data_IF_545997726264
#
_entry.id   IF_545997726264
#
_cell.length_a   1.000
_cell.length_b   1.000
_cell.length_c   1.000
_cell.angle_alpha   90.00
_cell.angle_beta   90.00
_cell.angle_gamma   90.00
#
_symmetry.space_group_name_H-M   'P 1'
#
loop_
_entity.id
_entity.type
_entity.pdbx_description
1 polymer ?
#
# COMPACT_ATOMS: atom_id res chain seq x y z
N UNK A 1 3.02 25.01 -0.43
CA UNK A 1 3.10 26.31 -1.84
C UNK A 1 1.78 25.56 -2.76
N UNK A 2 1.05 24.85 -2.76
CA UNK A 2 0.37 24.38 -3.98
C UNK A 2 -0.86 25.09 -3.66
N UNK A 3 -1.28 25.99 -2.47
CA UNK A 3 -2.67 27.04 -2.83
C UNK A 3 -2.09 28.62 -3.72
N UNK A 4 -0.94 28.52 -3.10
CA UNK A 4 -0.23 29.88 -4.08
C UNK A 4 -0.36 29.38 -5.96
N UNK A 5 0.22 28.36 -5.98
CA UNK A 5 0.08 27.88 -7.56
C UNK A 5 -1.58 27.31 -7.92
N UNK A 6 -2.18 27.22 -7.24
CA UNK A 6 -3.65 26.90 -7.55
C UNK A 6 -4.70 28.28 -7.62
N UNK A 7 -3.75 29.21 -7.13
CA UNK A 7 -4.27 30.79 -6.62
C UNK A 7 -4.12 31.28 -8.04
N UNK A 8 -3.09 31.58 -8.63
CA UNK A 8 -2.10 31.37 -9.31
C UNK A 8 -2.62 31.32 -10.64
N UNK A 9 -2.93 30.14 -10.74
CA UNK A 9 -3.53 29.25 -12.18
C UNK A 9 -5.13 29.80 -12.03
N UNK A 10 -6.05 30.04 -10.94
CA UNK A 10 -7.21 30.63 -11.11
C UNK A 10 -7.22 31.87 -11.67
N UNK A 11 -6.01 32.39 -11.44
CA UNK A 11 -5.89 34.10 -12.14
C UNK A 11 -5.50 34.50 -13.32
N UNK A 12 -4.53 33.08 -14.20
CA UNK A 12 -4.49 32.92 -15.60
C UNK A 12 -5.38 33.38 -16.58
N UNK A 13 -5.30 34.26 -17.57
CA UNK A 13 -5.69 34.28 -18.60
C UNK A 13 -6.45 32.90 -19.24
N UNK A 14 -6.20 32.06 -19.84
CA UNK A 14 -6.02 30.58 -19.75
C UNK A 14 -7.43 29.89 -19.62
N UNK A 15 -7.21 29.97 -17.71
CA UNK A 15 -8.42 29.90 -17.18
C UNK A 15 -9.89 30.90 -17.15
N UNK A 16 -9.71 31.86 -17.31
CA UNK A 16 -10.93 33.16 -17.53
C UNK A 16 -11.11 32.75 -18.83
N UNK A 17 -10.44 32.48 -19.93
CA UNK A 17 -11.31 31.86 -20.90
C UNK A 17 -12.06 30.51 -21.03
N UNK A 18 -11.88 30.12 -20.01
CA UNK A 18 -12.14 28.67 -19.72
C UNK A 18 -13.62 28.56 -18.99
N UNK A 19 -13.68 29.12 -18.35
CA UNK A 19 -14.26 29.24 -16.96
C UNK A 19 -14.52 31.04 -16.35
N UNK A 20 -15.63 30.85 -15.94
CA UNK A 20 -16.70 32.61 -15.28
C UNK A 20 -16.33 32.77 -13.89
N UNK A 21 -15.78 31.89 -13.15
CA UNK A 21 -15.23 31.71 -11.84
C UNK A 21 -13.93 32.57 -11.83
N UNK A 22 -13.90 33.87 -10.37
CA UNK A 22 -12.75 34.45 -10.32
C UNK A 22 -12.46 34.47 -8.99
N UNK A 23 -11.07 35.24 -8.90
CA UNK A 23 -10.38 34.86 -7.18
C UNK A 23 -11.54 36.53 -7.07
N UNK A 24 -11.90 36.46 -5.69
CA UNK A 24 -12.49 37.73 -4.95
C UNK A 24 -11.40 38.24 -4.24
N UNK A 25 -11.69 39.74 -4.64
CA UNK A 25 -10.13 40.89 -4.97
C UNK A 25 -9.97 40.60 -3.25
N UNK A 26 -10.70 40.58 -1.86
CA UNK A 26 -10.57 40.55 -0.46
C UNK A 26 -10.06 39.61 0.00
N UNK A 27 -9.64 38.17 -0.91
CA UNK A 27 -9.65 37.49 0.06
C UNK A 27 -8.30 36.82 -0.65
N UNK A 28 -7.11 37.05 -0.73
CA UNK A 28 -6.01 36.32 -1.42
C UNK A 28 -4.69 35.97 -0.64
N UNK A 29 -4.93 35.20 0.06
CA UNK A 29 -3.74 34.90 1.18
C UNK A 29 -3.24 33.68 0.38
N UNK A 30 -2.24 33.02 0.44
CA UNK A 30 -1.62 32.10 -0.50
C UNK A 30 -2.55 30.57 0.35
N UNK A 31 -2.69 30.55 1.45
CA UNK A 31 -3.27 29.09 1.99
C UNK A 31 -4.61 29.71 2.18
N UNK A 32 -5.37 30.26 1.79
CA UNK A 32 -6.77 30.98 1.84
C UNK A 32 -7.20 31.86 1.19
N UNK A 33 -8.01 31.55 0.28
CA UNK A 33 -8.87 32.55 -1.12
C UNK A 33 -10.07 32.03 -1.07
N UNK A 34 -10.73 32.96 -1.47
CA UNK A 34 -12.42 32.98 -1.94
C UNK A 34 -12.49 32.93 -3.55
N UNK A 35 -13.44 32.46 -3.80
CA UNK A 35 -14.10 32.82 -5.91
C UNK A 35 -15.48 33.89 -5.30
N UNK A 36 -15.38 34.31 -6.23
CA UNK A 36 -16.69 35.40 -6.78
C UNK A 36 -18.37 34.73 -6.69
N UNK A 37 -17.50 33.06 -7.03
CA UNK A 37 -19.07 32.03 -6.52
C UNK A 37 -19.39 31.50 -5.11
N UNK A 38 -18.70 32.12 -4.05
CA UNK A 38 -18.81 32.06 -3.03
C UNK A 38 -18.32 30.30 -2.85
N UNK A 39 -17.12 29.82 -3.27
CA UNK A 39 -15.92 28.75 -3.41
C UNK A 39 -15.13 29.24 -2.19
N UNK A 40 -14.32 28.25 -1.44
CA UNK A 40 -13.12 28.85 -0.69
C UNK A 40 -12.59 27.48 -0.37
N UNK A 41 -10.87 28.48 -0.88
CA UNK A 41 -9.95 27.17 -0.52
C UNK A 41 -8.90 27.63 0.51
N UNK A 42 -8.81 26.39 1.45
CA UNK A 42 -7.97 26.59 2.26
C UNK A 42 -7.31 25.51 2.86
N UNK A 43 -5.94 25.80 3.17
CA UNK A 43 -4.88 24.37 3.27
C UNK A 43 -4.36 24.72 4.58
N UNK A 44 -4.12 23.87 5.40
CA UNK A 44 -3.40 23.18 6.76
C UNK A 44 -2.63 22.54 6.27
N UNK A 45 -1.78 22.01 7.77
CA UNK A 45 -0.72 21.13 7.50
C UNK A 45 -1.46 19.73 8.32
N UNK A 46 -0.62 18.81 8.47
CA UNK A 46 -1.07 18.10 9.57
C UNK A 46 -1.13 18.30 10.62
N UNK A 47 -2.22 18.18 11.57
CA UNK A 47 -2.01 19.11 13.06
C UNK A 47 -2.70 20.07 12.90
N UNK A 48 -2.78 20.93 11.70
CA UNK A 48 -2.87 22.49 11.82
C UNK A 48 -4.79 22.32 12.54
N UNK A 49 -4.72 23.97 13.12
CA UNK A 49 -6.32 24.18 12.99
C UNK A 49 -6.93 23.96 11.96
N UNK A 50 -8.07 23.34 11.53
CA UNK A 50 -9.40 23.59 10.90
C UNK A 50 -10.95 23.17 11.56
N UNK A 51 -10.88 23.69 12.72
CA UNK A 51 -12.35 24.05 13.56
C UNK A 51 -12.90 24.84 12.76
N UNK A 52 -14.44 24.62 12.70
CA UNK A 52 -15.16 25.66 12.45
C UNK A 52 -15.52 25.81 10.36
N UNK A 53 -14.70 24.90 9.86
CA UNK A 53 -14.66 24.73 8.31
C UNK A 53 -15.48 23.54 7.46
N UNK A 54 -16.38 23.38 7.19
CA UNK A 54 -17.20 22.77 6.33
C UNK A 54 -16.19 22.25 4.64
N UNK A 55 -16.23 21.17 4.06
CA UNK A 55 -15.28 20.82 3.07
C UNK A 55 -16.39 19.78 2.28
N UNK A 56 -16.52 20.21 1.02
CA UNK A 56 -17.15 19.66 -0.33
C UNK A 56 -16.39 18.92 -0.68
N UNK A 57 -15.29 19.20 -1.15
CA UNK A 57 -14.03 18.07 -1.36
C UNK A 57 -12.49 18.72 -0.32
N UNK A 58 -12.04 17.00 -0.09
CA UNK A 58 -10.94 17.42 1.18
C UNK A 58 -9.64 16.58 0.44
N UNK A 59 -8.78 17.08 0.20
CA UNK A 59 -7.56 16.72 -0.42
C UNK A 59 -6.53 16.59 0.36
N UNK A 60 -5.71 15.19 0.59
CA UNK A 60 -4.84 15.44 1.92
C UNK A 60 -3.67 14.64 0.87
N UNK A 61 -2.72 15.53 0.75
CA UNK A 61 -1.26 15.69 -0.09
C UNK A 61 -0.51 14.96 0.83
N UNK A 62 0.50 13.32 0.94
CA UNK A 62 1.84 13.49 1.52
C UNK A 62 1.70 13.86 3.28
N UNK A 63 0.76 13.31 3.84
CA UNK A 63 0.35 13.31 5.52
C UNK A 63 1.23 12.38 6.43
N UNK A 64 2.46 11.89 5.72
CA UNK A 64 3.76 11.48 6.33
C UNK A 64 4.89 12.23 5.64
N UNK A 65 5.58 11.84 6.72
CA UNK A 65 7.34 12.16 6.52
C UNK A 65 8.43 11.16 6.53
N UNK A 66 9.02 10.75 5.93
CA UNK A 66 10.57 10.61 6.15
C UNK A 66 10.71 9.63 7.51
N UNK A 67 10.45 11.12 8.20
CA UNK A 67 11.16 11.21 10.04
C UNK A 67 9.79 9.63 10.54
N UNK A 68 8.97 10.12 9.97
CA UNK A 68 7.55 9.15 10.58
C UNK A 68 7.52 7.90 10.20
N UNK A 69 8.27 7.46 9.41
CA UNK A 69 8.84 5.60 9.42
C UNK A 69 9.60 4.98 10.20
N UNK A 70 10.59 5.98 10.61
CA UNK A 70 11.71 5.72 12.03
C UNK A 70 11.34 5.74 13.11
N UNK A 71 9.98 6.26 13.74
CA UNK A 71 9.32 6.84 14.81
C UNK A 71 8.06 5.64 14.94
N UNK A 72 8.72 4.43 15.91
CA UNK A 72 7.83 3.10 16.43
C UNK A 72 6.65 3.48 16.15
N UNK A 73 6.12 3.54 14.63
CA UNK A 73 4.85 3.55 14.36
C UNK A 73 3.79 4.48 15.20
N UNK A 74 3.93 5.36 16.01
CA UNK A 74 3.36 6.42 16.59
C UNK A 74 2.76 7.67 15.76
N UNK A 75 3.84 7.58 14.95
CA UNK A 75 3.51 8.61 13.80
C UNK A 75 2.41 8.34 13.13
N UNK A 76 2.24 7.32 11.93
CA UNK A 76 1.16 6.72 11.85
C UNK A 76 0.00 6.84 12.30
N UNK A 77 0.03 6.30 13.78
CA UNK A 77 -1.40 6.40 14.61
C UNK A 77 -1.78 8.13 14.71
N UNK A 78 -0.84 9.17 14.99
CA UNK A 78 -0.85 10.53 15.02
C UNK A 78 -1.62 11.16 13.83
N UNK A 79 -1.58 10.99 12.62
CA UNK A 79 -1.86 11.02 11.23
C UNK A 79 -3.33 10.41 10.99
N UNK A 80 -2.98 8.97 11.95
CA UNK A 80 -4.86 8.39 11.55
C UNK A 80 -5.93 9.36 12.40
N UNK A 81 -5.42 9.43 13.96
CA UNK A 81 -6.36 10.15 14.56
C UNK A 81 -6.38 11.92 14.60
N UNK A 82 -5.54 12.25 13.85
CA UNK A 82 -5.68 13.75 13.28
C UNK A 82 -6.98 14.06 12.11
N UNK A 83 -7.05 12.70 11.09
CA UNK A 83 -7.65 12.19 10.03
C UNK A 83 -9.18 12.16 10.65
N UNK A 84 -9.28 11.11 11.72
CA UNK A 84 -10.45 11.04 11.77
C UNK A 84 -11.22 11.69 13.12
N UNK A 85 -10.22 12.39 13.62
CA UNK A 85 -10.89 13.68 14.51
C UNK A 85 -11.02 15.02 14.06
N UNK A 86 -10.80 15.38 13.14
CA UNK A 86 -10.16 16.68 12.79
C UNK A 86 -11.24 16.27 10.97
N UNK A 87 -10.25 16.21 9.80
CA UNK A 87 -10.79 16.32 8.65
C UNK A 87 -11.62 15.94 8.26
N UNK A 88 -11.59 14.56 8.23
CA UNK A 88 -12.99 13.69 7.84
C UNK A 88 -14.54 14.35 8.70
N UNK A 89 -14.02 14.73 9.94
CA UNK A 89 -15.59 15.14 10.35
C UNK A 89 -16.04 17.06 9.59
N UNK A 90 -15.24 16.96 8.81
CA UNK A 90 -15.24 18.44 8.01
C UNK A 90 -16.36 18.12 6.75
N UNK A 91 -16.09 16.63 6.26
CA UNK A 91 -16.58 16.27 5.29
C UNK A 91 -17.99 16.68 5.22
N UNK A 92 -18.64 17.65 4.24
CA UNK A 92 -20.38 17.76 4.13
C UNK A 92 -20.55 16.54 3.45
N UNK A 93 -22.03 16.66 3.75
CA UNK A 93 -22.95 15.51 2.61
C UNK A 93 -22.51 15.41 1.24
N UNK A 94 -22.49 14.19 0.66
CA UNK A 94 -22.14 14.13 -0.52
C UNK A 94 -20.58 15.04 -1.06
N UNK A 95 -19.94 14.98 -0.33
CA UNK A 95 -18.65 15.58 -0.36
C UNK A 95 -17.19 14.06 -0.61
N UNK A 96 -16.53 14.73 -1.38
CA UNK A 96 -15.41 13.78 -1.33
C UNK A 96 -13.89 13.93 -1.25
N UNK A 97 -13.62 12.97 -0.55
CA UNK A 97 -11.99 12.62 0.23
C UNK A 97 -11.02 12.07 -1.22
N UNK A 98 -9.80 13.04 -1.31
CA UNK A 98 -8.91 12.44 -2.15
C UNK A 98 -7.52 12.29 -1.59
N UNK A 99 -7.12 11.24 -1.46
CA UNK A 99 -5.77 10.71 -0.79
C UNK A 99 -4.24 10.56 -1.84
N UNK A 100 -3.98 11.61 -1.51
CA UNK A 100 -2.30 11.34 -2.68
C UNK A 100 -1.76 11.02 -2.02
N UNK A 101 -0.18 10.09 -1.96
CA UNK A 101 0.75 9.88 -1.19
C UNK A 101 1.63 8.98 -1.22
N UNK A 102 2.57 8.93 -1.20
CA UNK A 102 3.89 7.71 -0.93
C UNK A 102 3.52 6.85 -0.09
N UNK A 103 3.39 5.52 -0.15
CA UNK A 103 3.44 4.27 0.78
C UNK A 103 4.51 4.40 1.50
N UNK A 104 4.20 4.28 2.87
CA UNK A 104 5.76 3.87 3.85
C UNK A 104 5.62 2.51 4.73
N UNK A 105 4.51 2.11 4.64
CA UNK A 105 4.29 1.01 5.86
C UNK A 105 2.37 0.27 5.83
N UNK A 106 2.37 -0.06 6.05
CA UNK A 106 1.06 -1.14 6.03
C UNK A 106 0.13 -0.08 7.31
N UNK A 107 1.22 0.27 8.48
CA UNK A 107 0.53 1.43 9.07
C UNK A 107 0.17 2.57 8.66
N UNK A 108 0.52 2.95 7.92
CA UNK A 108 0.41 4.36 7.03
C UNK A 108 -0.93 4.62 6.82
N UNK A 109 -1.90 6.39 6.72
CA UNK A 109 -3.12 6.20 6.94
C UNK A 109 -3.71 5.38 5.85
N UNK A 110 -3.23 5.23 4.42
CA UNK A 110 -3.92 4.59 3.24
C UNK A 110 -4.08 3.32 4.06
N UNK A 111 -3.03 2.49 4.20
CA UNK A 111 -2.96 1.15 4.70
C UNK A 111 -4.02 1.05 5.89
N UNK A 112 -4.32 1.80 7.17
CA UNK A 112 -5.20 1.84 7.83
C UNK A 112 -6.52 1.72 7.52
N UNK A 113 -6.71 2.79 6.12
CA UNK A 113 -7.83 2.92 5.61
C UNK A 113 -8.24 2.06 4.78
N UNK A 114 -7.76 1.75 3.90
CA UNK A 114 -7.93 0.04 3.11
C UNK A 114 -8.01 -1.20 4.08
N UNK A 115 -7.34 -0.87 5.47
CA UNK A 115 -8.07 -2.06 5.99
C UNK A 115 -9.50 -1.89 6.55
N UNK A 116 -9.74 -0.94 7.15
CA UNK A 116 -11.18 -0.27 7.54
C UNK A 116 -12.23 -0.33 6.94
N UNK A 117 -11.95 -0.40 5.18
CA UNK A 117 -12.99 -0.15 4.63
C UNK A 117 -14.02 -1.80 4.78
N UNK A 118 -13.02 -2.56 4.76
CA UNK A 118 -13.68 -4.21 5.47
C UNK A 118 -14.87 -4.61 6.13
N UNK A 119 -15.01 -2.93 7.25
CA UNK A 119 -15.90 -3.08 8.18
C UNK A 119 -17.11 -2.60 7.27
N UNK A 120 -18.32 -2.80 8.44
CA UNK A 120 -19.36 -2.76 7.39
C UNK A 120 -20.03 -1.27 7.96
N UNK A 121 -20.33 -0.81 6.51
CA UNK A 121 -20.68 1.00 7.08
C UNK A 121 -19.49 1.66 7.09
N UNK A 122 -18.29 1.58 6.48
CA UNK A 122 -17.00 2.18 6.45
C UNK A 122 -17.01 2.60 4.96
N UNK A 123 -16.35 3.98 5.41
CA UNK A 123 -16.00 4.51 3.77
C UNK A 123 -15.58 3.89 2.68
N UNK A 124 -15.74 3.70 1.58
CA UNK A 124 -15.43 2.66 -0.06
C UNK A 124 -14.26 4.15 -0.49
N UNK A 125 -12.93 2.87 -1.24
CA UNK A 125 -12.09 3.63 -1.98
C UNK A 125 -12.15 3.25 -2.96
N UNK A 126 -11.75 3.89 -4.08
CA UNK A 126 -11.37 3.70 -5.02
C UNK A 126 -9.82 3.77 -5.18
N UNK A 127 -9.34 2.70 -5.55
CA UNK A 127 -7.54 3.05 -5.18
C UNK A 127 -6.85 2.79 -6.63
N UNK A 128 -6.10 4.24 -6.80
CA UNK A 128 -5.19 4.04 -8.24
C UNK A 128 -3.56 4.11 -7.18
N UNK A 129 -3.42 2.61 -8.36
CA UNK A 129 -1.64 2.73 -7.77
C UNK A 129 -0.84 2.65 -9.15
N UNK A 130 0.11 3.64 -9.02
CA UNK A 130 0.92 4.33 -10.31
C UNK A 130 2.68 3.22 -9.66
N UNK A 131 3.28 2.20 -9.61
CA UNK A 131 4.36 1.36 -9.26
C UNK A 131 5.19 1.59 -10.33
N UNK A 132 6.41 1.42 -10.25
CA UNK A 132 7.91 2.12 -10.30
C UNK A 132 7.46 1.63 -11.87
N UNK A 133 7.97 0.63 -11.67
CA UNK A 133 7.49 -0.98 -12.49
C UNK A 133 6.32 -1.64 -12.65
N UNK A 134 5.76 -1.23 -14.18
CA UNK A 134 4.55 -2.32 -14.02
C UNK A 134 4.36 -3.78 -14.19
N UNK A 135 3.26 -4.66 -13.68
CA UNK A 135 3.39 -5.78 -14.21
C UNK A 135 4.27 -6.45 -15.37
N UNK A 136 3.80 -5.72 -16.18
CA UNK A 136 4.55 -5.84 -17.69
C UNK A 136 6.36 -5.76 -17.92
N UNK A 137 7.06 -5.32 -16.70
CA UNK A 137 8.32 -5.17 -16.33
C UNK A 137 8.46 -3.64 -16.84
N UNK A 138 7.79 -2.84 -17.33
CA UNK A 138 8.02 -1.45 -18.07
C UNK A 138 8.13 -0.25 -17.41
N UNK A 139 8.67 0.53 -17.04
CA UNK A 139 8.53 1.69 -16.22
C UNK A 139 7.36 2.04 -16.21
N UNK A 140 6.48 2.58 -14.97
CA UNK A 140 5.43 3.43 -15.24
C UNK A 140 5.20 4.86 -15.91
N UNK A 141 6.31 5.69 -16.05
CA UNK A 141 7.23 6.44 -16.98
C UNK A 141 8.19 6.75 -17.23
N UNK A 142 8.46 5.93 -18.46
CA UNK A 142 9.61 5.51 -19.85
C UNK A 142 10.12 6.95 -19.98
N UNK A 143 9.22 7.99 -20.09
CA UNK A 143 9.85 9.23 -20.67
C UNK A 143 10.53 9.86 -19.83
N UNK A 144 10.22 9.79 -18.59
CA UNK A 144 10.89 9.77 -17.18
C UNK A 144 12.00 9.64 -16.57
N UNK A 145 11.69 8.46 -16.31
CA UNK A 145 12.61 7.38 -15.87
C UNK A 145 13.08 5.89 -16.78
N UNK A 146 14.23 5.50 -17.08
CA UNK A 146 14.45 4.65 -17.40
C UNK A 146 14.36 3.33 -16.57
N UNK A 147 14.24 1.82 -17.24
CA UNK A 147 14.68 1.08 -16.61
C UNK A 147 15.99 0.60 -15.73
N UNK A 148 16.95 0.99 -16.05
CA UNK A 148 18.57 0.87 -15.69
C UNK A 148 18.30 1.86 -14.73
N UNK A 149 17.92 3.11 -14.65
CA UNK A 149 17.98 4.31 -13.37
C UNK A 149 16.92 3.73 -12.48
N UNK A 150 16.28 3.49 -12.76
CA UNK A 150 14.96 2.13 -11.33
C UNK A 150 15.49 0.90 -11.00
N UNK A 151 16.53 0.43 -11.70
CA UNK A 151 17.21 -0.87 -11.34
C UNK A 151 18.56 -0.58 -10.47
N UNK A 152 18.96 0.42 -10.69
CA UNK A 152 20.23 1.14 -9.83
C UNK A 152 19.90 2.21 -8.58
N UNK A 153 18.26 2.39 -8.72
CA UNK A 153 17.80 3.00 -7.22
C UNK A 153 17.36 1.89 -6.46
N UNK A 154 16.51 0.65 -7.01
CA UNK A 154 16.84 -0.22 -6.14
C UNK A 154 17.56 -1.01 -5.55
N UNK A 155 18.87 -1.15 -6.36
CA UNK A 155 19.84 -1.86 -5.69
C UNK A 155 20.81 -0.98 -4.64
N UNK A 156 20.24 0.80 -4.66
CA UNK A 156 20.94 1.37 -3.43
C UNK A 156 20.04 1.55 -2.26
N UNK A 157 19.00 1.29 -2.12
CA UNK A 157 17.45 0.84 -0.59
C UNK A 157 17.38 0.15 -0.37
N UNK A 158 16.53 -0.11 0.95
CA UNK A 158 16.69 -1.15 1.34
C UNK A 158 15.18 -1.86 0.83
N UNK A 159 15.13 -3.05 0.58
CA UNK A 159 14.15 -4.11 -0.01
C UNK A 159 12.64 -3.45 0.44
N UNK A 160 12.68 -3.04 1.83
CA UNK A 160 11.46 -2.52 2.12
C UNK A 160 10.83 -1.18 2.05
N UNK A 161 11.76 -0.41 1.56
CA UNK A 161 11.66 1.16 1.08
C UNK A 161 11.23 1.08 -0.74
N UNK A 162 12.05 0.12 -0.84
CA UNK A 162 11.64 0.12 -2.84
C UNK A 162 10.32 -0.52 -2.75
N UNK A 163 9.93 -1.12 -1.93
CA UNK A 163 8.60 -2.20 -2.04
C UNK A 163 7.36 -1.42 -1.66
N UNK A 164 7.98 -0.67 -0.28
CA UNK A 164 6.44 0.60 0.06
C UNK A 164 6.63 1.66 -1.13
N UNK A 165 7.52 2.82 -1.34
CA UNK A 165 7.66 3.80 -2.21
C UNK A 165 7.46 3.67 -3.61
N UNK A 166 8.13 2.68 -4.13
CA UNK A 166 8.43 2.78 -5.59
C UNK A 166 7.24 1.53 -5.96
N UNK A 167 7.27 0.80 -5.27
CA UNK A 167 6.41 -0.34 -5.63
C UNK A 167 4.91 -0.37 -4.98
N UNK A 168 4.67 0.56 -4.40
CA UNK A 168 3.42 0.87 -3.88
C UNK A 168 2.72 -0.27 -3.14
N UNK A 169 3.82 -1.12 -2.39
CA UNK A 169 2.92 -2.54 -2.13
C UNK A 169 4.25 -2.82 -0.72
N UNK A 170 3.95 -1.52 0.69
CA UNK A 170 4.94 -1.98 1.54
C UNK A 170 3.97 -3.25 2.50
N UNK A 171 5.39 -3.71 2.80
CA UNK A 171 5.03 -5.12 4.08
C UNK A 171 5.57 -4.39 5.03
N UNK A 172 4.89 -5.55 6.27
CA UNK A 172 5.01 -5.30 7.43
C UNK A 172 6.55 -5.34 7.96
N UNK A 173 7.54 -4.56 8.37
CA UNK A 173 8.99 -4.42 9.35
C UNK A 173 8.99 -5.45 10.13
N UNK A 174 7.94 -4.72 11.23
CA UNK A 174 7.70 -5.57 11.98
C UNK A 174 6.55 -7.04 12.20
N UNK A 175 7.54 -8.03 11.68
CA UNK A 175 6.56 -9.00 12.14
C UNK A 175 7.24 -9.85 10.91
N UNK A 176 8.29 -9.72 10.81
CA UNK A 176 9.27 -10.41 9.70
C UNK A 176 10.04 -11.49 10.71
N UNK A 177 8.71 -12.68 11.26
CA UNK A 177 9.67 -13.53 11.60
C UNK A 177 10.92 -14.44 11.31
N UNK A 178 10.61 -14.58 10.22
CA UNK A 178 12.09 -14.91 9.22
C UNK A 178 12.28 -13.69 8.48
N UNK A 179 13.65 -13.20 9.08
CA UNK A 179 14.70 -12.69 8.48
C UNK A 179 14.93 -13.02 7.06
N UNK A 180 15.31 -11.94 6.35
CA UNK A 180 16.02 -12.05 5.23
C UNK A 180 17.07 -12.87 5.44
N UNK A 181 18.28 -12.66 5.90
CA UNK A 181 19.26 -13.27 6.37
C UNK A 181 19.72 -14.37 6.54
N UNK A 182 18.49 -14.90 7.21
CA UNK A 182 18.66 -16.49 7.98
C UNK A 182 18.49 -17.13 6.33
N UNK A 183 17.66 -16.71 4.80
CA UNK A 183 17.84 -17.48 4.05
C UNK A 183 19.05 -17.90 2.88
N UNK A 184 19.62 -18.75 2.78
CA UNK A 184 20.61 -19.66 2.13
C UNK A 184 20.17 -19.83 0.60
N UNK A 185 20.36 -19.41 -0.94
CA UNK A 185 19.95 -19.91 -1.26
C UNK A 185 20.84 -21.33 -1.71
N UNK A 186 20.05 -22.39 -2.21
CA UNK A 186 20.39 -23.46 -2.68
C UNK A 186 20.97 -23.18 -4.22
N UNK A 187 22.92 -24.18 -4.18
CA UNK A 187 23.46 -24.00 -5.32
C UNK A 187 23.17 -24.90 -6.24
N UNK A 188 22.59 -26.14 -5.95
CA UNK A 188 22.58 -27.58 -7.04
C UNK A 188 21.09 -27.11 -7.39
N UNK A 189 21.00 -28.38 -8.50
CA UNK A 189 19.91 -28.32 -9.82
C UNK A 189 19.02 -28.90 -8.99
N UNK A 190 19.16 -29.90 -7.87
CA UNK A 190 17.87 -30.55 -7.46
C UNK A 190 18.16 -30.44 -5.79
N UNK A 191 16.89 -30.57 -5.04
CA UNK A 191 16.91 -30.45 -3.67
C UNK A 191 17.86 -31.91 -3.31
N UNK A 192 17.80 -31.73 -1.78
CA UNK A 192 19.07 -33.05 -1.09
C UNK A 192 18.11 -33.91 -1.53
N UNK A 193 18.66 -35.36 -0.89
CA UNK A 193 17.61 -36.07 -0.37
C UNK A 193 16.59 -35.97 0.63
N UNK A 194 15.21 -35.95 0.71
CA UNK A 194 14.08 -35.47 1.87
C UNK A 194 13.78 -36.54 2.65
N UNK A 195 13.20 -35.89 3.62
CA UNK A 195 13.29 -36.99 5.32
C UNK A 195 11.63 -37.19 4.71
N UNK A 196 11.12 -35.86 4.58
CA UNK A 196 9.20 -35.72 4.34
C UNK A 196 9.27 -34.42 4.21
N UNK A 197 7.94 -34.04 3.48
CA UNK A 197 7.33 -32.93 3.33
C UNK A 197 6.16 -32.42 3.72
N UNK A 198 5.73 -31.01 3.77
CA UNK A 198 5.03 -30.75 4.82
C UNK A 198 4.61 -29.23 3.49
N UNK A 199 3.42 -29.19 2.93
CA UNK A 199 2.96 -28.33 2.98
C UNK A 199 1.96 -27.60 3.74
N UNK A 200 2.13 -26.16 3.93
CA UNK A 200 1.42 -24.98 4.42
C UNK A 200 0.36 -23.99 3.57
N UNK A 201 -0.53 -24.14 4.08
CA UNK A 201 -2.12 -23.42 3.63
C UNK A 201 -2.51 -22.08 4.48
N UNK A 202 -2.07 -20.97 3.78
CA UNK A 202 -2.55 -19.45 4.48
C UNK A 202 -4.06 -19.26 3.38
N UNK A 203 -5.26 -19.10 3.75
CA UNK A 203 -6.30 -19.08 3.20
C UNK A 203 -7.21 -18.39 3.58
N UNK A 204 -7.71 -17.42 2.15
CA UNK A 204 -8.45 -16.31 2.80
C UNK A 204 -9.84 -17.03 1.21
N UNK A 205 -11.10 -16.57 1.84
CA UNK A 205 -12.14 -17.32 1.19
C UNK A 205 -12.68 -16.15 -0.12
N UNK A 206 -12.25 -15.07 -0.72
CA UNK A 206 -12.96 -14.40 -1.25
C UNK A 206 -12.23 -13.69 -2.42
N UNK A 207 -12.34 -13.68 -3.59
CA UNK A 207 -11.75 -13.13 -4.81
C UNK A 207 -11.96 -11.88 -4.87
N UNK A 208 -12.59 -10.55 -3.64
CA UNK A 208 -12.42 -9.19 -4.27
C UNK A 208 -10.86 -8.57 -4.14
N UNK A 209 -10.64 -7.80 -5.18
CA UNK A 209 -9.34 -7.08 -5.38
C UNK A 209 -8.75 -6.73 -3.83
N UNK A 210 -9.73 -6.32 -3.00
CA UNK A 210 -9.38 -5.98 -1.48
C UNK A 210 -9.24 -6.90 -0.70
N UNK A 211 -9.65 -8.08 -0.98
CA UNK A 211 -9.40 -9.65 -0.18
C UNK A 211 -7.89 -9.79 0.01
N UNK A 212 -7.40 -10.80 1.28
CA UNK A 212 -6.45 -11.10 1.50
C UNK A 212 -6.05 -12.77 0.00
N UNK A 213 -4.41 -12.64 0.43
CA UNK A 213 -4.35 -13.60 -0.96
C UNK A 213 -4.69 -14.97 -0.57
N UNK A 214 -4.81 -16.12 -0.94
CA UNK A 214 -4.44 -17.35 -0.09
C UNK A 214 -2.77 -17.97 -0.49
N UNK A 215 -1.99 -18.13 0.21
CA UNK A 215 -0.87 -18.94 0.15
C UNK A 215 -0.54 -20.44 0.26
N UNK A 216 0.07 -21.08 -0.89
CA UNK A 216 0.26 -22.43 -0.14
C UNK A 216 2.06 -22.46 -0.31
N UNK A 217 2.84 -23.17 0.36
CA UNK A 217 4.46 -23.28 0.28
C UNK A 217 4.51 -24.78 1.13
N UNK A 218 5.23 -24.99 0.24
CA UNK A 218 6.02 -26.87 -0.27
C UNK A 218 7.28 -26.64 0.79
N UNK A 219 7.79 -27.53 1.07
CA UNK A 219 9.01 -27.30 1.96
C UNK A 219 9.20 -28.90 2.38
N UNK A 220 10.60 -28.72 1.97
CA UNK A 220 11.55 -30.74 2.19
C UNK A 220 11.99 -30.35 3.47
N UNK A 221 11.75 -31.19 4.08
CA UNK A 221 12.82 -31.25 5.34
C UNK A 221 13.44 -32.74 5.40
N UNK A 222 15.03 -32.22 5.74
CA UNK A 222 16.35 -32.70 5.68
C UNK A 222 17.16 -32.91 6.76
N UNK A 223 18.34 -33.94 6.81
CA UNK A 223 19.24 -34.02 7.69
C UNK A 223 20.26 -33.81 6.98
N UNK A 224 21.90 -33.04 8.12
CA UNK A 224 23.02 -33.22 7.61
C UNK A 224 23.72 -33.53 8.25
N UNK A 225 24.85 -33.81 8.19
CA UNK A 225 25.93 -34.55 9.34
C UNK A 225 26.30 -33.57 10.38
N UNK A 226 26.55 -32.03 9.60
CA UNK A 226 27.12 -30.75 10.04
C UNK A 226 25.78 -30.10 11.07
N UNK A 227 25.02 -29.76 10.17
CA UNK A 227 23.64 -29.01 11.04
C UNK A 227 22.47 -29.49 11.63
N UNK A 228 22.18 -30.98 11.54
CA UNK A 228 20.91 -31.49 11.88
C UNK A 228 20.10 -31.25 10.81
N UNK A 229 18.52 -31.25 11.73
CA UNK A 229 17.38 -31.24 11.12
C UNK A 229 17.27 -29.69 9.75
N UNK A 230 17.23 -29.55 8.38
CA UNK A 230 17.02 -28.49 8.09
C UNK A 230 15.89 -28.67 6.96
N UNK A 231 15.51 -27.05 6.53
CA UNK A 231 14.30 -27.07 5.90
C UNK A 231 14.71 -26.41 4.41
N UNK A 232 14.44 -26.55 3.08
CA UNK A 232 14.46 -26.47 1.62
C UNK A 232 13.23 -25.91 1.56
N UNK A 233 12.25 -24.82 1.16
CA UNK A 233 11.14 -24.26 0.06
C UNK A 233 11.33 -25.27 -1.38
N UNK A 234 10.39 -25.66 -1.72
CA UNK A 234 10.06 -26.33 -2.78
C UNK A 234 9.48 -25.59 -3.29
N UNK A 235 8.43 -25.18 -3.35
CA UNK A 235 7.17 -24.25 -4.30
C UNK A 235 6.92 -23.08 -2.85
N UNK A 236 6.20 -22.68 -3.65
CA UNK A 236 5.69 -21.00 -3.04
C UNK A 236 5.09 -20.48 -4.03
N UNK A 237 3.45 -20.93 -3.98
CA UNK A 237 2.09 -20.52 -4.49
C UNK A 237 0.77 -19.16 -3.57
N UNK A 238 0.94 -18.32 -4.83
CA UNK A 238 -0.02 -17.21 -3.89
C UNK A 238 -1.04 -16.02 -5.08
N UNK A 239 -2.23 -16.47 -4.62
CA UNK A 239 -2.97 -15.75 -5.74
C UNK A 239 -4.35 -15.56 -4.71
N UNK A 240 -5.31 -15.37 -5.43
CA UNK A 240 -6.94 -14.41 -4.61
C UNK A 240 -7.66 -15.63 -5.79
N UNK A 241 -8.05 -16.50 -4.63
CA UNK A 241 -8.86 -17.77 -5.35
C UNK A 241 -10.38 -17.53 -4.65
N UNK A 242 -11.65 -18.05 -5.28
CA UNK A 242 -13.00 -18.21 -4.31
C UNK A 242 -12.68 -19.91 -3.71
N UNK A 243 -13.21 -20.15 -2.88
CA UNK A 243 -13.41 -21.23 -2.23
C UNK A 243 -13.11 -22.86 -3.17
N UNK A 244 -14.37 -22.84 -4.29
CA UNK A 244 -14.53 -23.69 -5.44
C UNK A 244 -12.62 -23.97 -6.33
N UNK A 245 -11.96 -22.54 -6.36
CA UNK A 245 -11.21 -22.50 -7.66
C UNK A 245 -9.70 -22.70 -6.15
N UNK A 246 -10.05 -22.50 -5.60
CA UNK A 246 -8.68 -23.02 -4.29
C UNK A 246 -8.50 -24.33 -3.40
N UNK A 247 -9.94 -24.65 -3.76
CA UNK A 247 -10.20 -26.27 -3.56
C UNK A 247 -9.55 -26.84 -4.46
N UNK A 248 -9.55 -26.86 -5.89
CA UNK A 248 -9.15 -26.98 -6.67
C UNK A 248 -7.54 -27.20 -6.72
N UNK A 249 -7.24 -26.23 -6.91
CA UNK A 249 -5.66 -25.42 -6.48
C UNK A 249 -5.31 -26.62 -5.41
N UNK A 250 -5.10 -26.95 -4.33
CA UNK A 250 -5.18 -27.25 -3.27
C UNK A 250 -4.72 -28.99 -3.60
N UNK A 251 -5.58 -29.69 -3.86
CA UNK A 251 -5.90 -30.82 -4.27
C UNK A 251 -4.49 -30.97 -5.65
N UNK A 252 -4.63 -30.05 -6.26
CA UNK A 252 -3.42 -29.97 -7.59
C UNK A 252 -2.44 -30.47 -6.91
N UNK A 253 -1.92 -28.81 -5.62
CA UNK A 253 -0.34 -29.42 -5.39
C UNK A 253 -0.35 -30.11 -4.48
N UNK A 254 -1.32 -30.90 -3.45
CA UNK A 254 -1.34 -32.19 -3.20
C UNK A 254 -0.89 -33.19 -3.88
N UNK A 255 -1.19 -33.27 -4.74
CA UNK A 255 -1.19 -34.42 -5.73
C UNK A 255 0.16 -34.10 -6.72
N UNK A 256 0.54 -33.13 -6.57
CA UNK A 256 2.64 -32.99 -7.22
C UNK A 256 3.16 -33.13 -6.55
N UNK A 257 3.04 -32.67 -5.34
CA UNK A 257 4.11 -32.77 -4.07
C UNK A 257 3.78 -34.03 -3.04
N UNK A 258 2.60 -34.90 -3.39
CA UNK A 258 2.51 -35.58 -2.36
C UNK A 258 3.10 -35.51 -0.98
N UNK A 259 2.59 -34.84 -0.11
CA UNK A 259 3.32 -34.09 1.18
C UNK A 259 2.97 -35.40 2.02
N UNK A 260 3.83 -35.25 3.49
CA UNK A 260 3.75 -36.31 4.49
C UNK A 260 2.94 -35.74 5.16
N UNK A 261 2.54 -34.19 5.66
CA UNK A 261 2.19 -33.55 6.20
C UNK A 261 1.22 -32.49 5.50
N UNK A 262 -0.01 -32.31 5.79
CA UNK A 262 -0.39 -30.70 5.31
C UNK A 262 -0.88 -29.83 6.56
N UNK A 263 -0.34 -28.92 6.50
CA UNK A 263 -0.83 -27.60 7.75
C UNK A 263 -2.02 -26.85 7.48
N UNK A 264 -2.93 -26.61 7.51
CA UNK A 264 -3.91 -25.34 7.38
C UNK A 264 -4.79 -24.68 8.39
N UNK A 265 -3.97 -23.06 8.22
CA UNK A 265 -4.45 -22.11 8.81
C UNK A 265 -6.01 -22.37 9.39
N UNK A 266 -6.50 -22.60 10.91
CA UNK A 266 -8.15 -22.54 10.97
C UNK A 266 -8.02 -20.84 11.42
N UNK A 267 -9.36 -20.35 10.72
CA UNK A 267 -9.57 -18.55 11.08
C UNK A 267 -10.62 -19.46 11.97
N UNK A 268 -10.45 -18.61 13.58
CA UNK A 268 -11.72 -18.86 14.20
C UNK A 268 -12.76 -17.87 14.21
#
# INVERSE_FOLDING_TARGET
>A
DFGRKTKNLVDEEKYKELFTTRLQEDSQAAGKWKTDKGGEYFAAGVGGAITGRGADLLIIDDPHKEQDVRADGKAFEKAMNWYTAGPRQRLQPGGAIVIVMTRWSTKDVTGQLLKAQSEEGSDQWEVVELPAILPDGNPVWPEFWTSEELLKTKASIPVSNWLAQYMQNPTAEEGAILKRDWWRDWKNKYPPPLDYIVQSYDTAFTKKTTADFSAITTWGVFTTEADGQNIILLNAFKDRYDFPELRRVALQEYRDWNPDMVIIEAKA
#
